data_IF_158983186107
#
_entry.id   IF_158983186107
#
_cell.length_a   1.000
_cell.length_b   1.000
_cell.length_c   1.000
_cell.angle_alpha   90.00
_cell.angle_beta   90.00
_cell.angle_gamma   90.00
#
_symmetry.space_group_name_H-M   'P 1'
#
loop_
_entity.id
_entity.type
_entity.pdbx_description
1 polymer ?
#
# COMPACT_ATOMS: atom_id res chain seq x y z
N UNK A 1 -7.35 0.01 -0.48
CA UNK A 1 -7.80 1.19 -0.38
C UNK A 1 -7.73 2.20 0.30
N UNK A 2 -7.73 3.52 -0.58
CA UNK A 2 -7.34 4.83 -0.19
C UNK A 2 -8.41 5.81 0.40
N UNK A 3 -8.66 6.30 1.37
CA UNK A 3 -9.93 7.20 1.87
C UNK A 3 -9.52 8.83 2.55
N UNK A 4 -8.23 8.83 2.01
CA UNK A 4 -7.43 10.15 2.41
C UNK A 4 -5.92 10.54 1.45
N UNK A 5 -5.48 11.64 1.44
CA UNK A 5 -4.26 11.94 1.03
C UNK A 5 -3.17 11.22 1.42
N UNK A 6 -3.04 11.05 3.03
CA UNK A 6 -2.30 10.31 3.34
C UNK A 6 -2.28 9.03 3.56
N UNK A 7 -3.32 8.14 3.66
CA UNK A 7 -2.83 6.96 3.56
C UNK A 7 -3.09 6.21 1.40
N UNK A 8 -3.19 7.39 0.84
CA UNK A 8 -2.71 7.40 -0.58
C UNK A 8 -1.35 7.31 -0.70
N UNK A 9 -0.70 8.21 0.07
CA UNK A 9 0.71 8.34 -0.01
C UNK A 9 1.36 6.97 0.90
N UNK A 10 1.01 6.66 1.90
CA UNK A 10 1.60 5.75 2.57
C UNK A 10 1.06 4.26 1.40
N UNK A 11 0.23 4.29 0.71
CA UNK A 11 0.28 3.27 0.20
C UNK A 11 1.31 2.68 -1.29
N UNK A 12 1.37 4.00 -1.24
CA UNK A 12 3.18 4.07 -2.40
C UNK A 12 4.10 4.14 -1.43
N UNK A 13 4.35 4.91 -0.38
CA UNK A 13 5.40 4.62 0.06
C UNK A 13 6.06 3.82 0.65
N UNK A 14 4.85 2.90 1.82
CA UNK A 14 5.06 1.85 2.76
C UNK A 14 4.84 0.56 1.82
N UNK A 15 3.64 0.24 1.44
CA UNK A 15 3.18 -0.91 0.61
C UNK A 15 4.22 -1.05 -0.93
N UNK A 16 4.57 -0.37 -1.70
CA UNK A 16 4.61 0.12 -3.02
C UNK A 16 2.73 -0.25 -4.18
N UNK A 17 2.06 0.02 -3.29
CA UNK A 17 1.04 -0.31 -3.74
C UNK A 17 1.19 0.22 -5.88
N UNK A 18 0.55 -0.51 -6.53
CA UNK A 18 0.53 -0.17 -7.85
C UNK A 18 -1.24 -0.28 -8.09
N UNK A 19 -2.18 0.00 -7.05
CA UNK A 19 -3.45 0.42 -7.59
C UNK A 19 -4.11 0.41 -5.87
N UNK A 20 -4.89 1.27 -6.11
CA UNK A 20 -5.75 2.05 -4.92
C UNK A 20 -7.17 1.94 -5.45
N UNK A 21 -8.06 1.67 -4.39
CA UNK A 21 -9.25 1.70 -4.72
C UNK A 21 -9.76 2.71 -3.65
N UNK A 22 -11.23 3.36 -4.55
CA UNK A 22 -11.48 4.37 -3.24
C UNK A 22 -13.30 4.53 -3.45
N UNK A 23 -13.71 5.00 -2.48
CA UNK A 23 -15.05 5.12 -2.25
C UNK A 23 -16.12 6.26 -3.00
N UNK A 24 -16.92 5.69 -4.28
CA UNK A 24 -17.41 6.64 -4.82
C UNK A 24 -18.04 7.18 -4.15
N UNK A 25 -19.20 7.07 -3.00
CA UNK A 25 -20.05 7.88 -1.69
C UNK A 25 -19.23 8.18 -0.72
N UNK A 26 -17.77 8.08 -0.33
CA UNK A 26 -17.78 8.34 0.86
C UNK A 26 -16.82 9.54 0.79
N UNK A 27 -16.12 10.31 -0.46
CA UNK A 27 -15.79 11.62 -1.29
C UNK A 27 -16.58 12.57 -1.65
N UNK A 28 -16.25 13.90 -1.80
CA UNK A 28 -16.30 14.71 -2.72
C UNK A 28 -15.59 14.78 -4.10
N UNK A 29 -15.89 14.82 -5.35
CA UNK A 29 -15.31 14.78 -6.13
C UNK A 29 -13.81 15.54 -5.81
N UNK A 30 -13.42 16.98 -5.52
CA UNK A 30 -13.05 17.65 -5.21
C UNK A 30 -11.55 16.60 -4.19
N UNK A 31 -12.04 15.79 -2.97
CA UNK A 31 -11.45 15.20 -2.44
C UNK A 31 -11.27 13.72 -2.88
N UNK A 32 -11.67 13.10 -3.69
CA UNK A 32 -11.25 11.87 -4.29
C UNK A 32 -10.19 12.54 -5.28
N UNK A 33 -10.06 13.48 -6.19
CA UNK A 33 -9.28 14.06 -7.04
C UNK A 33 -7.96 13.96 -5.92
N UNK A 34 -7.28 14.60 -4.91
CA UNK A 34 -6.45 14.86 -4.37
C UNK A 34 -5.94 13.60 -3.82
N UNK A 35 -6.91 12.78 -3.01
CA UNK A 35 -6.50 11.18 -3.06
C UNK A 35 -5.13 10.60 -4.01
N UNK A 36 -5.85 10.93 -5.55
CA UNK A 36 -5.63 10.73 -6.63
C UNK A 36 -4.08 10.89 -6.95
N UNK A 37 -4.76 12.55 -6.52
CA UNK A 37 -3.20 13.42 -7.04
C UNK A 37 -1.81 12.51 -5.93
N UNK A 38 -1.87 12.78 -5.02
CA UNK A 38 -1.71 12.21 -3.64
C UNK A 38 -0.71 10.58 -4.39
N UNK A 39 -1.38 9.94 -4.29
CA UNK A 39 -0.92 8.62 -4.89
C UNK A 39 -0.24 8.41 -6.13
N UNK A 40 -0.84 9.09 -7.30
CA UNK A 40 0.19 9.34 -8.67
C UNK A 40 1.52 10.33 -8.45
N UNK A 41 1.45 11.06 -7.37
CA UNK A 41 2.87 11.94 -6.97
C UNK A 41 3.86 11.21 -6.35
N UNK A 42 2.97 10.69 -5.59
CA UNK A 42 3.99 9.62 -4.47
C UNK A 42 4.85 8.46 -5.04
N UNK A 43 6.16 9.19 -4.77
CA UNK A 43 7.21 8.03 -5.16
C UNK A 43 6.89 6.80 -3.92
N UNK A 44 7.31 5.17 -4.62
CA UNK A 44 8.06 4.20 -3.63
C UNK A 44 9.36 4.72 -2.80
N UNK A 45 9.18 4.23 -1.20
CA UNK A 45 10.44 4.41 -0.66
C UNK A 45 11.50 3.88 -0.98
N UNK A 46 11.37 2.67 -1.05
CA UNK A 46 12.55 1.57 -1.41
C UNK A 46 13.34 1.17 -0.24
N UNK A 47 12.78 1.36 1.10
CA UNK A 47 13.18 1.22 1.98
C UNK A 47 13.54 -0.18 2.77
N UNK A 48 14.22 -1.11 2.79
CA UNK A 48 14.67 -2.29 2.92
C UNK A 48 13.64 -2.95 3.79
N UNK A 49 13.15 -2.70 4.90
CA UNK A 49 12.31 -3.15 5.54
C UNK A 49 10.75 -3.54 4.82
N UNK A 50 10.24 -2.32 4.11
CA UNK A 50 8.97 -2.41 3.29
C UNK A 50 9.25 -3.36 2.08
N UNK A 51 10.52 -3.31 1.54
CA UNK A 51 10.54 -4.58 0.33
C UNK A 51 10.75 -5.84 1.22
N UNK A 52 11.64 -6.15 2.25
CA UNK A 52 11.37 -7.22 2.83
C UNK A 52 9.97 -8.03 3.37
N UNK A 53 9.33 -7.17 3.49
CA UNK A 53 7.49 -7.40 3.92
C UNK A 53 6.88 -7.54 2.72
N UNK A 54 6.91 -7.01 1.50
CA UNK A 54 6.48 -7.65 0.05
C UNK A 54 6.96 -8.32 -0.45
N UNK A 55 8.42 -8.83 0.07
CA UNK A 55 8.57 -10.44 -0.47
C UNK A 55 8.28 -11.45 0.15
N UNK A 56 7.89 -11.01 1.51
CA UNK A 56 7.61 -12.62 2.45
C UNK A 56 5.95 -12.39 1.38
N UNK A 57 5.37 -11.90 1.23
CA UNK A 57 3.98 -11.95 0.89
C UNK A 57 3.69 -12.48 -0.91
N UNK A 58 4.57 -11.70 -1.83
CA UNK A 58 4.59 -12.51 -2.86
C UNK A 58 5.32 -14.10 -2.70
N UNK A 59 6.30 -14.16 -2.14
CA UNK A 59 6.52 -15.70 -2.07
C UNK A 59 5.58 -16.42 -1.01
N UNK A 60 4.77 -15.58 -0.42
CA UNK A 60 3.65 -16.68 0.04
C UNK A 60 2.40 -16.72 -1.16
N UNK A 61 2.39 -15.71 -1.97
CA UNK A 61 1.25 -15.70 -3.35
C UNK A 61 1.70 -16.73 -4.56
N UNK A 62 3.37 -16.99 -4.53
CA UNK A 62 4.00 -18.20 -5.33
C UNK A 62 3.70 -19.90 -5.09
N UNK A 63 3.85 -19.55 -3.62
CA UNK A 63 3.57 -20.99 -3.01
C UNK A 63 2.66 -21.44 -2.24
N UNK A 64 1.72 -20.67 -1.36
CA UNK A 64 0.47 -21.26 -0.76
C UNK A 64 1.07 -21.41 0.76
N UNK A 65 2.34 -21.25 0.95
CA UNK A 65 3.05 -22.05 2.14
C UNK A 65 3.63 -20.84 2.96
N UNK A 66 2.52 -20.52 4.12
CA UNK A 66 2.64 -19.59 5.36
C UNK A 66 4.30 -19.70 5.56
N UNK A 67 4.34 -18.11 5.75
CA UNK A 67 6.07 -18.22 6.30
C UNK A 67 6.11 -18.31 8.03
N UNK A 68 7.03 -18.63 8.83
CA UNK A 68 7.19 -19.36 9.92
C UNK A 68 7.43 -17.73 10.74
N UNK A 69 6.06 -17.58 11.48
CA UNK A 69 6.45 -16.82 12.77
C UNK A 69 7.16 -16.32 13.88
N UNK A 70 8.16 -15.23 13.60
CA UNK A 70 8.96 -14.92 14.98
C UNK A 70 8.68 -15.58 16.08
N UNK A 71 9.59 -15.85 16.23
CA UNK A 71 9.86 -16.63 18.25
C UNK A 71 9.45 -15.22 18.75
N UNK A 72 8.37 -15.44 19.74
CA UNK A 72 7.46 -14.89 20.89
C UNK A 72 8.60 -13.68 21.72
N UNK A 73 8.08 -12.94 21.71
CA UNK A 73 9.04 -11.99 22.81
C UNK A 73 8.50 -12.67 24.10
#
# INVERSE_FOLDING_TARGET
LAWSEETAKLAREHNNSQLIGIGGRMHTPEQALAIVDAFVGQAWSEEPRHQRRIDILAEYEKTGVAPALPEGN
#
